data_IF_485111083183
#
_entry.id   IF_485111083183
#
_cell.length_a   1.000
_cell.length_b   1.000
_cell.length_c   1.000
_cell.angle_alpha   90.00
_cell.angle_beta   90.00
_cell.angle_gamma   90.00
#
_symmetry.space_group_name_H-M   'P 1'
#
loop_
_entity.id
_entity.type
_entity.pdbx_description
1 polymer ?
#
# COMPACT_ATOMS: atom_id res chain seq x y z
N UNK A 1 52.11 -29.90 -50.10
CA UNK A 1 52.30 -29.60 -48.39
C UNK A 1 51.74 -28.09 -48.31
N UNK A 2 50.33 -27.98 -48.18
CA UNK A 2 49.67 -26.58 -47.81
C UNK A 2 49.28 -26.69 -46.78
N UNK A 3 49.80 -25.78 -46.31
CA UNK A 3 48.70 -25.11 -44.54
C UNK A 3 47.91 -24.27 -45.06
N UNK A 4 47.00 -24.37 -44.07
CA UNK A 4 45.54 -23.95 -44.10
C UNK A 4 45.86 -23.92 -42.99
N UNK A 5 45.67 -22.61 -42.38
CA UNK A 5 45.29 -21.82 -41.21
C UNK A 5 43.35 -21.22 -41.00
N UNK A 6 42.84 -21.60 -39.96
CA UNK A 6 41.29 -21.74 -40.14
C UNK A 6 41.61 -20.42 -39.15
N UNK A 7 40.87 -19.70 -39.85
CA UNK A 7 41.05 -18.26 -38.59
C UNK A 7 39.23 -18.17 -38.02
N UNK A 8 39.31 -18.30 -37.17
CA UNK A 8 37.86 -18.19 -35.81
C UNK A 8 37.36 -16.88 -35.90
N UNK A 9 36.65 -16.38 -36.67
CA UNK A 9 36.03 -15.07 -36.07
C UNK A 9 34.81 -15.13 -35.55
N UNK A 10 35.24 -14.49 -34.15
CA UNK A 10 34.48 -14.64 -32.70
C UNK A 10 33.76 -13.74 -32.94
N UNK A 11 32.13 -13.64 -32.81
CA UNK A 11 31.03 -12.36 -33.22
C UNK A 11 30.96 -12.29 -31.41
N UNK A 12 31.44 -11.25 -31.20
CA UNK A 12 31.59 -10.52 -29.59
C UNK A 12 30.04 -9.72 -29.80
N UNK A 13 28.90 -10.22 -29.51
CA UNK A 13 27.70 -9.41 -29.51
C UNK A 13 27.70 -8.46 -28.27
N UNK A 14 28.03 -7.23 -27.96
CA UNK A 14 27.55 -6.33 -27.53
C UNK A 14 26.61 -6.15 -27.15
N UNK A 15 25.89 -6.84 -25.88
CA UNK A 15 24.55 -6.30 -25.35
C UNK A 15 24.50 -4.84 -24.87
N UNK A 16 24.86 -3.69 -25.33
CA UNK A 16 24.38 -2.49 -24.82
C UNK A 16 23.28 -2.41 -24.06
N UNK A 17 23.38 -2.78 -22.83
CA UNK A 17 22.64 -2.50 -21.68
C UNK A 17 22.20 -0.83 -21.62
N UNK A 18 20.84 -0.56 -22.37
CA UNK A 18 20.29 1.34 -21.85
C UNK A 18 19.83 1.05 -20.35
N UNK A 19 20.58 1.69 -19.57
CA UNK A 19 20.19 1.91 -17.89
C UNK A 19 19.59 3.56 -18.74
N UNK A 20 18.35 3.26 -19.12
CA UNK A 20 17.50 4.39 -18.87
C UNK A 20 17.20 5.14 -18.22
N UNK A 21 17.85 5.89 -17.38
CA UNK A 21 17.80 6.70 -16.15
C UNK A 21 16.54 7.40 -16.73
N UNK A 22 15.23 6.69 -15.62
CA UNK A 22 13.91 7.39 -15.57
C UNK A 22 14.81 8.73 -14.73
N UNK A 23 14.93 10.10 -15.66
CA UNK A 23 14.59 11.13 -14.62
C UNK A 23 13.17 11.25 -14.09
N UNK A 24 13.52 11.03 -12.70
CA UNK A 24 12.40 11.54 -11.70
C UNK A 24 11.60 12.64 -12.02
N UNK A 25 10.22 12.64 -13.19
CA UNK A 25 9.98 13.97 -13.18
C UNK A 25 9.62 14.71 -11.98
N UNK A 26 9.80 16.04 -11.87
CA UNK A 26 9.83 16.76 -10.65
C UNK A 26 8.11 16.59 -10.30
N UNK A 27 7.82 16.32 -9.09
CA UNK A 27 6.28 16.32 -8.28
C UNK A 27 5.57 17.18 -8.68
N UNK A 28 4.19 17.39 -9.34
CA UNK A 28 3.31 18.09 -9.59
C UNK A 28 2.91 18.91 -7.85
N UNK A 29 3.01 20.23 -8.03
CA UNK A 29 3.03 20.94 -6.96
C UNK A 29 0.59 21.57 -7.21
N UNK A 30 0.05 21.16 -6.18
CA UNK A 30 -0.92 21.70 -5.77
C UNK A 30 -1.84 22.59 -4.96
N UNK A 31 -2.48 23.25 -4.97
CA UNK A 31 -2.15 24.62 -3.15
C UNK A 31 -4.14 24.19 -3.75
N UNK A 32 -4.41 24.17 -1.91
CA UNK A 32 -5.82 24.05 -1.54
C UNK A 32 -5.81 24.87 -0.35
N UNK A 33 -6.85 25.90 -0.06
CA UNK A 33 -7.19 26.70 1.30
C UNK A 33 -5.31 26.39 2.17
N UNK A 34 -4.61 26.82 1.39
CA UNK A 34 -2.88 27.32 2.03
C UNK A 34 -2.15 25.92 2.14
N UNK A 35 -2.98 24.88 2.53
CA UNK A 35 -2.40 23.43 1.88
C UNK A 35 -1.67 22.83 0.48
N UNK A 36 -0.33 22.62 0.45
CA UNK A 36 0.31 22.63 -1.09
C UNK A 36 0.29 20.98 -0.73
N UNK A 37 -0.18 20.37 -1.78
CA UNK A 37 0.35 19.09 -2.36
C UNK A 37 1.87 18.42 -3.02
N UNK A 38 2.17 17.23 -2.97
CA UNK A 38 3.53 17.27 -3.92
C UNK A 38 2.99 15.73 -4.41
N UNK A 39 2.67 16.08 -5.98
CA UNK A 39 1.62 14.72 -6.72
C UNK A 39 3.20 13.81 -7.45
N UNK A 40 3.31 12.59 -7.26
CA UNK A 40 3.79 12.08 -8.36
C UNK A 40 2.85 11.77 -9.10
N UNK A 41 3.74 11.68 -10.42
CA UNK A 41 2.78 10.96 -11.91
C UNK A 41 3.70 9.32 -11.83
N UNK A 42 2.67 8.47 -12.04
CA UNK A 42 3.01 7.14 -13.07
C UNK A 42 2.42 6.49 -14.07
N UNK A 43 3.08 6.09 -15.05
CA UNK A 43 2.25 5.67 -16.24
C UNK A 43 2.23 3.77 -15.59
N UNK A 44 0.91 3.02 -15.84
CA UNK A 44 0.86 1.71 -16.31
C UNK A 44 -0.20 1.25 -17.59
N UNK A 45 0.72 1.46 -18.30
CA UNK A 45 0.30 0.64 -19.80
C UNK A 45 -0.24 -0.68 -19.85
N UNK A 46 -1.36 -0.82 -20.16
CA UNK A 46 -2.18 -1.82 -20.08
C UNK A 46 -2.97 -2.19 -21.56
N UNK A 47 -2.70 -1.45 -22.22
CA UNK A 47 -3.50 -1.09 -23.94
C UNK A 47 -5.07 -1.18 -23.32
N UNK A 48 -5.86 -0.27 -22.57
CA UNK A 48 -7.16 -0.03 -22.12
C UNK A 48 -7.57 1.11 -23.42
N UNK A 49 -8.79 1.03 -24.02
CA UNK A 49 -9.22 1.76 -25.47
C UNK A 49 -9.93 3.23 -24.72
N UNK A 50 -9.45 3.86 -23.24
CA UNK A 50 -10.46 5.12 -22.73
C UNK A 50 -9.29 5.51 -21.76
N UNK A 51 -8.39 5.63 -21.99
CA UNK A 51 -7.68 6.09 -20.45
C UNK A 51 -7.73 6.70 -19.75
N UNK A 52 -7.01 6.48 -18.94
CA UNK A 52 -8.08 7.18 -17.39
C UNK A 52 -7.15 7.54 -16.13
N UNK A 53 -7.14 8.81 -15.19
CA UNK A 53 -6.28 8.46 -14.32
C UNK A 53 -6.96 8.21 -12.66
N UNK A 54 -6.20 7.63 -11.76
CA UNK A 54 -6.60 7.77 -10.51
C UNK A 54 -5.49 8.27 -9.49
N UNK A 55 -6.55 9.09 -8.42
CA UNK A 55 -5.06 9.91 -6.86
C UNK A 55 -4.66 8.40 -6.52
N UNK A 56 -3.83 7.96 -6.05
CA UNK A 56 -3.50 7.09 -5.51
C UNK A 56 -2.82 7.92 -3.76
N UNK A 57 -3.33 7.85 -2.89
CA UNK A 57 -3.00 8.01 -1.66
C UNK A 57 -2.94 6.94 -0.71
N UNK A 58 -2.01 7.22 0.69
CA UNK A 58 -2.47 5.90 1.30
C UNK A 58 -1.57 7.08 2.90
N UNK A 59 -1.62 6.40 4.29
CA UNK A 59 -1.34 6.99 5.39
C UNK A 59 -1.64 8.14 5.97
N UNK A 60 -2.63 8.06 5.87
CA UNK A 60 -3.46 9.53 6.26
C UNK A 60 -3.77 9.32 7.55
N UNK A 61 -3.87 9.36 8.43
CA UNK A 61 -3.65 8.81 9.61
C UNK A 61 -4.59 9.92 10.64
N UNK A 62 -6.02 9.94 10.58
CA UNK A 62 -6.53 10.88 10.77
C UNK A 62 -6.46 10.36 12.54
N UNK A 63 -6.01 11.33 13.33
CA UNK A 63 -6.14 11.09 15.00
C UNK A 63 -6.64 12.13 15.70
N UNK A 64 -8.50 12.22 15.81
CA UNK A 64 -9.11 12.92 16.62
C UNK A 64 -9.63 11.86 17.75
N UNK A 65 -10.06 12.69 18.64
CA UNK A 65 -10.98 12.10 19.94
C UNK A 65 -11.61 13.00 20.27
N UNK A 66 -12.73 12.95 21.15
CA UNK A 66 -13.62 13.87 21.54
C UNK A 66 -14.01 13.62 23.12
N UNK A 67 -14.93 13.85 23.81
CA UNK A 67 -15.71 13.35 24.99
C UNK A 67 -16.51 12.19 24.98
N UNK A 68 -16.85 11.37 24.01
CA UNK A 68 -17.24 10.05 23.80
C UNK A 68 -16.16 9.19 23.62
N UNK A 69 -15.18 9.57 23.86
CA UNK A 69 -13.93 8.47 23.75
C UNK A 69 -13.00 8.69 25.42
N UNK A 70 -12.42 7.41 25.53
CA UNK A 70 -11.68 7.87 27.00
C UNK A 70 -10.33 8.46 26.65
N UNK A 71 -10.27 8.72 28.38
CA UNK A 71 -9.02 9.98 28.36
C UNK A 71 -7.47 9.05 27.86
N UNK A 72 -7.62 7.99 27.51
CA UNK A 72 -5.99 7.24 26.69
C UNK A 72 -6.72 7.82 25.26
N UNK A 73 -7.66 7.71 25.07
CA UNK A 73 -7.53 7.95 23.23
C UNK A 73 -7.52 9.59 23.33
N UNK A 74 -8.11 10.21 24.27
CA UNK A 74 -7.91 11.88 23.97
C UNK A 74 -6.20 12.29 23.94
N UNK A 75 -5.32 11.75 25.34
CA UNK A 75 -4.21 11.88 25.08
C UNK A 75 -3.24 11.10 23.98
N UNK A 76 -4.11 10.18 23.60
CA UNK A 76 -3.30 9.61 22.07
C UNK A 76 -3.68 10.82 21.22
N UNK A 77 -4.54 11.27 21.00
CA UNK A 77 -4.90 12.48 19.61
C UNK A 77 -4.13 13.29 19.97
N UNK A 78 -3.87 14.11 20.98
CA UNK A 78 -3.40 14.99 21.18
C UNK A 78 -1.67 15.16 20.94
N UNK A 79 -1.05 13.48 21.28
CA UNK A 79 0.11 13.38 20.85
C UNK A 79 0.28 13.07 19.26
N UNK A 80 -0.55 12.27 18.97
CA UNK A 80 -0.62 12.16 17.56
C UNK A 80 -0.77 12.92 16.56
N UNK A 81 -1.80 13.78 16.42
CA UNK A 81 -1.75 15.46 16.14
C UNK A 81 -0.36 15.88 15.67
N UNK A 82 0.15 16.16 16.78
CA UNK A 82 1.29 16.84 16.98
C UNK A 82 2.51 16.43 16.08
N UNK A 83 2.53 14.99 16.28
CA UNK A 83 3.67 14.36 15.08
C UNK A 83 3.12 14.37 13.74
N UNK A 84 1.73 14.73 13.65
CA UNK A 84 1.07 14.69 11.48
C UNK A 84 1.12 16.04 11.41
N UNK A 85 0.77 16.81 11.80
CA UNK A 85 0.71 18.45 11.69
C UNK A 85 -0.74 18.27 11.36
N UNK A 86 -1.10 19.13 10.71
CA UNK A 86 -2.48 18.83 9.67
C UNK A 86 -2.92 18.19 8.63
N UNK A 87 -3.34 16.70 9.31
CA UNK A 87 -3.70 15.49 8.31
C UNK A 87 -5.11 15.75 7.47
N UNK A 88 -5.73 16.08 8.03
CA UNK A 88 -6.80 16.10 7.69
C UNK A 88 -7.08 17.21 6.45
N UNK A 89 -6.28 18.75 6.89
CA UNK A 89 -6.30 19.40 5.46
C UNK A 89 -5.61 18.87 4.61
N UNK A 90 -4.76 18.35 4.77
CA UNK A 90 -4.08 17.53 3.33
C UNK A 90 -5.18 16.66 2.68
N UNK A 91 -5.63 15.61 3.54
CA UNK A 91 -6.41 14.66 3.31
C UNK A 91 -7.33 15.38 2.30
N UNK A 92 -8.19 16.74 2.52
CA UNK A 92 -9.36 17.35 2.44
C UNK A 92 -9.06 18.03 0.79
N UNK A 93 -7.37 18.32 0.96
CA UNK A 93 -6.87 18.84 -0.13
C UNK A 93 -6.26 17.85 -1.83
N UNK A 94 -6.18 16.41 -1.10
CA UNK A 94 -6.40 15.43 -2.31
C UNK A 94 -7.62 15.29 -2.39
N UNK A 95 -8.71 15.23 -1.74
CA UNK A 95 -10.13 15.33 -1.96
C UNK A 95 -10.47 16.40 -3.69
N UNK A 96 -9.96 17.37 -2.77
CA UNK A 96 -9.83 18.57 -4.09
C UNK A 96 -9.48 18.39 -5.13
N UNK A 97 -8.39 18.19 -5.29
CA UNK A 97 -7.21 17.82 -6.43
C UNK A 97 -8.10 16.95 -7.13
N UNK A 98 -8.75 15.53 -6.30
CA UNK A 98 -9.52 14.62 -7.40
C UNK A 98 -10.85 15.05 -8.01
N UNK A 99 -11.63 15.84 -7.17
CA UNK A 99 -12.53 16.18 -7.43
C UNK A 99 -12.43 17.43 -8.92
N UNK A 100 -11.55 18.31 -8.91
CA UNK A 100 -11.44 19.26 -9.80
C UNK A 100 -10.63 18.67 -11.04
N UNK A 101 -10.23 17.13 -11.66
CA UNK A 101 -9.82 16.29 -12.17
C UNK A 101 -10.74 15.50 -12.64
N UNK A 102 -11.67 14.86 -11.92
CA UNK A 102 -12.84 13.52 -12.01
C UNK A 102 -12.13 12.60 -11.61
N UNK A 103 -11.66 12.66 -11.09
CA UNK A 103 -10.49 11.38 -10.52
C UNK A 103 -11.43 10.40 -9.21
N UNK A 104 -11.21 9.00 -9.76
CA UNK A 104 -11.11 8.38 -8.35
C UNK A 104 -10.09 8.37 -7.50
N UNK A 105 -10.54 8.17 -6.17
CA UNK A 105 -9.34 8.23 -4.94
C UNK A 105 -9.19 6.88 -4.56
N UNK A 106 -8.32 6.55 -4.88
CA UNK A 106 -7.86 5.12 -4.34
C UNK A 106 -6.85 5.54 -3.32
N UNK A 107 -6.99 4.76 -1.68
CA UNK A 107 -6.50 4.98 -0.34
C UNK A 107 -6.08 3.36 -0.37
N UNK A 108 -4.80 3.40 -0.04
CA UNK A 108 -4.27 2.25 0.52
C UNK A 108 -3.84 1.88 1.74
N UNK A 109 -4.68 2.45 2.52
CA UNK A 109 -4.91 1.68 4.00
C UNK A 109 -4.49 2.95 4.80
N UNK A 110 -4.53 3.26 6.05
CA UNK A 110 -4.14 3.98 7.37
C UNK A 110 -4.58 5.40 7.41
N UNK A 111 -5.86 4.82 6.83
CA UNK A 111 -6.83 6.45 6.84
C UNK A 111 -7.49 6.52 8.30
N UNK A 112 -7.54 6.16 9.19
CA UNK A 112 -7.48 6.22 10.65
C UNK A 112 -6.09 6.01 11.24
N UNK A 113 -5.85 6.38 11.85
CA UNK A 113 -4.43 6.58 12.82
C UNK A 113 -4.77 5.27 14.37
N UNK A 114 -6.26 5.20 14.21
CA UNK A 114 -6.85 4.36 15.76
C UNK A 114 -8.35 5.12 15.53
N UNK A 115 -8.45 3.93 16.09
CA UNK A 115 -10.48 3.56 16.62
C UNK A 115 -10.94 4.81 17.42
N UNK A 116 -12.00 5.71 16.78
CA UNK A 116 -12.55 6.52 18.00
C UNK A 116 -13.70 6.68 17.34
N UNK A 117 -14.79 7.49 17.79
CA UNK A 117 -16.16 8.01 17.42
C UNK A 117 -15.65 9.62 16.53
N UNK A 118 -14.99 9.97 17.15
CA UNK A 118 -14.32 11.58 16.57
C UNK A 118 -13.18 11.28 14.93
N UNK A 119 -13.05 10.21 15.10
CA UNK A 119 -12.15 9.83 13.98
C UNK A 119 -13.29 9.15 12.34
N UNK A 120 -14.36 8.06 13.48
CA UNK A 120 -15.09 7.37 12.68
C UNK A 120 -16.36 8.50 11.95
N UNK A 121 -16.06 9.60 12.57
CA UNK A 121 -17.14 11.03 11.75
C UNK A 121 -16.74 11.30 10.82
N UNK A 122 -15.47 11.70 11.36
CA UNK A 122 -14.55 12.53 10.29
C UNK A 122 -14.01 12.24 8.73
N UNK A 123 -14.01 10.48 8.76
CA UNK A 123 -14.18 9.06 7.77
C UNK A 123 -15.31 9.19 6.69
N UNK A 124 -16.54 9.33 7.47
CA UNK A 124 -17.52 9.67 6.79
C UNK A 124 -17.61 10.64 6.34
N UNK A 125 -17.66 11.89 6.90
CA UNK A 125 -17.67 12.85 6.43
C UNK A 125 -16.72 12.69 4.67
N UNK A 126 -15.87 12.85 5.46
CA UNK A 126 -14.66 12.58 4.02
C UNK A 126 -14.59 11.36 3.31
N UNK A 127 -15.86 9.83 3.18
CA UNK A 127 -16.04 9.25 1.69
C UNK A 127 -17.20 9.81 1.70
N UNK A 128 -17.85 10.87 1.99
CA UNK A 128 -19.08 11.27 1.53
C UNK A 128 -19.02 12.16 0.22
N UNK A 129 -17.54 12.35 0.02
CA UNK A 129 -16.98 13.40 -0.80
C UNK A 129 -15.87 12.45 -1.52
N UNK A 130 -16.44 12.36 -3.21
CA UNK A 130 -15.75 12.03 -4.08
C UNK A 130 -16.00 10.44 -4.58
N UNK A 131 -15.11 10.04 -5.27
CA UNK A 131 -15.41 8.38 -5.95
C UNK A 131 -14.23 7.79 -4.89
N UNK A 132 -14.36 6.57 -4.21
CA UNK A 132 -13.17 5.96 -3.39
C UNK A 132 -13.37 4.28 -3.18
N UNK A 133 -12.17 3.75 -3.96
CA UNK A 133 -11.55 2.57 -3.69
C UNK A 133 -10.60 2.72 -2.39
N UNK A 134 -11.08 2.00 -1.13
CA UNK A 134 -9.97 1.84 0.09
C UNK A 134 -9.75 0.23 0.36
N UNK A 135 -8.46 0.35 0.85
CA UNK A 135 -7.82 -0.83 1.46
C UNK A 135 -7.42 -0.60 2.90
N UNK A 136 -7.81 -1.71 3.43
CA UNK A 136 -7.36 -1.84 5.13
C UNK A 136 -5.85 -1.16 5.36
N UNK A 137 -5.29 -0.44 6.48
CA UNK A 137 -4.12 -0.97 6.63
C UNK A 137 -3.92 -1.57 8.07
N UNK A 138 -3.04 -1.06 8.74
CA UNK A 138 -2.83 -2.22 10.06
C UNK A 138 -3.38 -0.90 11.08
N UNK A 139 -3.85 0.12 11.24
CA UNK A 139 -4.42 1.08 12.00
C UNK A 139 -5.95 0.84 11.95
N UNK A 140 -6.72 0.51 10.64
CA UNK A 140 -8.21 1.01 10.58
C UNK A 140 -8.65 0.29 12.26
N UNK A 141 -8.52 -0.98 12.57
CA UNK A 141 -8.74 -1.58 13.69
C UNK A 141 -7.92 -1.81 14.79
N UNK A 142 -6.93 -0.92 15.09
CA UNK A 142 -6.39 -0.42 16.13
C UNK A 142 -7.17 0.30 17.06
N UNK A 143 -7.72 -0.22 18.23
CA UNK A 143 -8.25 0.58 19.20
C UNK A 143 -7.50 1.68 19.67
N UNK A 144 -5.89 1.53 19.99
CA UNK A 144 -5.24 2.27 20.55
C UNK A 144 -3.90 1.94 19.82
N UNK A 145 -3.21 2.87 19.08
CA UNK A 145 -1.61 3.03 18.80
C UNK A 145 -0.56 2.07 19.62
N UNK A 146 -0.17 0.93 18.65
CA UNK A 146 0.76 -0.11 19.56
C UNK A 146 0.36 -1.18 20.36
N UNK A 147 -1.37 -1.41 20.67
CA UNK A 147 -1.95 -2.40 21.23
C UNK A 147 -2.44 -3.56 19.76
N UNK A 148 -1.86 -3.13 18.71
CA UNK A 148 -2.69 -4.22 18.00
C UNK A 148 -2.22 -5.62 18.05
N UNK A 149 -2.54 -6.39 19.29
CA UNK A 149 -2.47 -8.14 18.68
C UNK A 149 -3.09 -8.15 17.50
N UNK A 150 -2.22 -8.22 16.56
CA UNK A 150 -2.45 -8.60 14.94
C UNK A 150 -3.36 -10.04 15.30
N UNK A 151 -4.28 -10.31 15.61
CA UNK A 151 -5.19 -11.36 15.60
C UNK A 151 -6.69 -10.95 15.34
N UNK A 152 -7.61 -12.24 14.57
CA UNK A 152 -8.98 -11.87 14.08
C UNK A 152 -10.12 -11.80 15.74
N UNK A 153 -9.58 -11.86 16.79
CA UNK A 153 -9.94 -11.40 18.24
C UNK A 153 -9.78 -9.88 18.45
N UNK A 154 -8.57 -9.59 18.21
CA UNK A 154 -8.60 -8.01 18.48
C UNK A 154 -9.11 -7.39 17.82
N UNK A 155 -8.69 -7.48 16.38
CA UNK A 155 -10.10 -6.94 15.11
C UNK A 155 -11.05 -6.65 15.52
N UNK A 156 -11.71 -8.09 15.50
CA UNK A 156 -13.27 -8.60 15.73
C UNK A 156 -13.84 -6.88 16.82
N UNK A 157 -13.15 -6.63 17.37
CA UNK A 157 -13.60 -5.86 18.36
C UNK A 157 -14.19 -4.02 17.93
N UNK A 158 -13.30 -3.75 16.76
CA UNK A 158 -13.81 -2.65 16.07
C UNK A 158 -14.14 -2.65 14.76
N UNK A 159 -14.44 -3.90 14.09
CA UNK A 159 -14.45 -4.14 12.76
C UNK A 159 -15.92 -3.66 12.34
N UNK A 160 -16.67 -4.23 12.93
CA UNK A 160 -18.37 -3.85 12.40
C UNK A 160 -18.66 -2.52 11.94
N UNK A 161 -17.73 -1.34 13.65
CA UNK A 161 -17.43 -0.01 13.58
C UNK A 161 -16.63 0.47 12.48
N UNK A 162 -15.57 0.19 12.24
CA UNK A 162 -15.05 0.93 11.28
C UNK A 162 -15.49 -0.01 9.86
N UNK A 163 -16.21 -0.81 9.65
CA UNK A 163 -16.87 -1.35 8.29
C UNK A 163 -17.93 -0.37 7.96
N UNK A 164 -18.71 -0.08 9.07
CA UNK A 164 -19.58 0.97 8.62
C UNK A 164 -19.83 2.02 8.24
N UNK A 165 -18.57 2.49 8.02
CA UNK A 165 -18.06 4.01 7.90
C UNK A 165 -17.45 3.94 6.34
N UNK A 166 -16.67 3.04 6.09
CA UNK A 166 -15.69 2.55 4.90
C UNK A 166 -16.51 2.18 3.91
N UNK A 167 -16.16 3.13 2.46
CA UNK A 167 -17.51 2.99 1.12
C UNK A 167 -17.47 1.57 0.42
N UNK A 168 -16.48 0.55 1.11
CA UNK A 168 -16.71 -1.22 0.45
C UNK A 168 -16.38 -1.80 1.38
N UNK A 169 -16.42 -3.02 0.98
CA UNK A 169 -15.94 -4.08 1.77
C UNK A 169 -14.34 -3.84 2.41
N UNK A 170 -13.71 -4.17 3.31
CA UNK A 170 -12.58 -3.68 3.95
C UNK A 170 -11.37 -4.53 3.65
N UNK A 171 -11.99 -6.38 3.67
CA UNK A 171 -11.34 -7.86 3.49
C UNK A 171 -11.00 -7.93 2.55
N UNK A 172 -12.52 -7.39 1.65
CA UNK A 172 -11.54 -7.64 -0.16
C UNK A 172 -12.74 -7.22 -0.92
N UNK A 173 -12.42 -6.39 -2.01
CA UNK A 173 -13.10 -5.68 -2.96
C UNK A 173 -13.06 -5.78 -4.19
N UNK A 174 -13.90 -5.62 -4.87
CA UNK A 174 -13.36 -5.52 -6.50
C UNK A 174 -14.24 -4.84 -7.25
N UNK A 175 -13.84 -3.88 -8.27
CA UNK A 175 -14.78 -2.76 -9.24
C UNK A 175 -13.99 -2.59 -10.53
N UNK A 176 -14.70 -3.03 -11.34
CA UNK A 176 -14.57 -2.67 -12.92
C UNK A 176 -14.39 -1.20 -12.83
N UNK A 177 -13.32 -0.21 -13.48
CA UNK A 177 -13.57 1.10 -14.10
C UNK A 177 -12.62 0.76 -15.45
N UNK A 178 -13.91 1.28 -16.31
CA UNK A 178 -12.83 1.26 -17.43
C UNK A 178 -12.37 0.00 -18.02
N UNK A 179 -13.37 -0.94 -18.21
CA UNK A 179 -12.49 -2.41 -18.30
C UNK A 179 -10.74 -3.10 -17.47
N UNK A 180 -10.49 -2.08 -16.18
CA UNK A 180 -9.45 -2.48 -15.19
C UNK A 180 -10.47 -2.74 -14.19
N UNK A 181 -9.82 -4.13 -13.64
CA UNK A 181 -10.32 -4.46 -12.24
C UNK A 181 -9.64 -4.25 -11.11
N UNK A 182 -9.73 -3.09 -10.53
CA UNK A 182 -9.32 -2.72 -9.16
C UNK A 182 -10.04 -3.76 -7.95
N UNK A 183 -8.99 -4.34 -7.22
CA UNK A 183 -9.18 -5.36 -6.09
C UNK A 183 -8.67 -4.98 -5.09
N UNK A 184 -9.23 -4.49 -3.94
CA UNK A 184 -8.56 -4.16 -2.99
C UNK A 184 -8.33 -5.60 -2.14
N UNK A 185 -7.51 -5.43 -1.09
CA UNK A 185 -7.04 -6.66 -0.24
C UNK A 185 -6.52 -6.07 1.35
N UNK A 186 -7.15 -6.70 2.06
CA UNK A 186 -6.35 -6.16 3.80
C UNK A 186 -5.45 -7.27 3.56
N UNK A 187 -3.93 -6.95 3.78
CA UNK A 187 -3.25 -7.78 4.14
C UNK A 187 -2.43 -6.97 5.36
N UNK A 188 -3.00 -6.15 6.34
CA UNK A 188 -2.52 -5.22 7.05
C UNK A 188 -1.60 -5.69 8.52
N UNK A 189 -1.91 -7.17 8.52
CA UNK A 189 -1.44 -8.11 9.42
C UNK A 189 -0.13 -8.79 8.70
N UNK A 190 -0.09 -8.70 7.79
CA UNK A 190 0.56 -9.24 6.77
C UNK A 190 0.81 -10.79 6.20
N UNK A 191 -0.36 -10.97 6.48
CA UNK A 191 -0.77 -12.05 6.16
C UNK A 191 -2.23 -12.10 5.16
N UNK A 192 -2.63 -13.20 3.69
CA UNK A 192 -3.15 -13.42 3.32
C UNK A 192 -4.00 -14.75 3.34
N UNK A 193 -5.10 -14.86 4.10
CA UNK A 193 -6.20 -15.54 4.06
C UNK A 193 -6.72 -16.45 3.09
N UNK A 194 -7.06 -17.93 3.47
CA UNK A 194 -7.42 -19.20 2.18
C UNK A 194 -8.35 -18.43 1.33
N UNK A 195 -9.74 -17.60 2.14
CA UNK A 195 -10.77 -17.10 1.44
C UNK A 195 -10.53 -16.02 0.57
N UNK A 196 -9.45 -14.94 0.83
CA UNK A 196 -9.17 -13.49 0.18
C UNK A 196 -8.17 -14.97 -1.08
N UNK A 197 -7.27 -15.23 -1.18
CA UNK A 197 -6.47 -16.24 -1.98
C UNK A 197 -7.64 -16.80 -2.81
N UNK A 198 -8.66 -17.49 -2.18
CA UNK A 198 -10.32 -17.79 -3.28
C UNK A 198 -10.60 -16.72 -3.80
N UNK A 199 -11.01 -15.30 -3.89
CA UNK A 199 -11.47 -14.40 -3.84
C UNK A 199 -10.19 -14.18 -5.34
N UNK A 200 -8.98 -13.73 -4.80
CA UNK A 200 -8.53 -13.32 -5.74
C UNK A 200 -7.77 -14.32 -6.89
N UNK A 201 -8.03 -15.45 -7.04
CA UNK A 201 -8.27 -16.36 -8.12
C UNK A 201 -9.53 -16.32 -8.67
N UNK A 202 -11.14 -15.81 -8.36
CA UNK A 202 -12.22 -15.61 -9.06
C UNK A 202 -12.07 -14.43 -9.64
N UNK A 203 -11.11 -13.07 -9.32
CA UNK A 203 -10.79 -12.09 -10.04
C UNK A 203 -9.95 -11.69 -10.89
N UNK A 204 -9.05 -12.91 -11.19
CA UNK A 204 -7.86 -13.20 -12.55
C UNK A 204 -8.78 -14.07 -13.24
N UNK A 205 -10.03 -14.94 -13.12
CA UNK A 205 -10.44 -15.86 -14.14
C UNK A 205 -11.48 -14.74 -15.26
N UNK A 206 -11.75 -13.23 -14.78
CA UNK A 206 -12.24 -12.86 -15.29
C UNK A 206 -11.69 -12.53 -16.63
N UNK A 207 -10.10 -12.30 -16.77
CA UNK A 207 -9.28 -12.29 -17.93
C UNK A 207 -9.29 -10.43 -17.55
N UNK A 208 -9.63 -9.66 -16.94
CA UNK A 208 -9.63 -8.41 -17.02
C UNK A 208 -8.18 -7.94 -16.51
N UNK A 209 -7.49 -6.88 -17.29
CA UNK A 209 -6.25 -6.06 -16.26
C UNK A 209 -6.74 -5.79 -15.09
N UNK A 210 -5.35 -6.11 -13.93
CA UNK A 210 -6.31 -6.46 -12.57
C UNK A 210 -5.09 -5.04 -11.84
N UNK A 211 -5.51 -4.18 -10.98
CA UNK A 211 -4.66 -2.99 -10.16
C UNK A 211 -4.95 -3.35 -9.11
N UNK A 212 -3.84 -4.04 -8.16
CA UNK A 212 -4.34 -4.56 -7.01
C UNK A 212 -3.87 -3.24 -5.98
N UNK A 213 -4.62 -3.28 -5.09
CA UNK A 213 -4.68 -2.57 -3.58
C UNK A 213 -4.21 -3.04 -2.56
N UNK A 214 -2.83 -2.87 -1.97
CA UNK A 214 -3.35 -3.71 -0.82
C UNK A 214 -2.27 -2.28 0.08
N UNK A 215 -2.08 -2.23 1.37
CA UNK A 215 -1.75 -0.98 2.53
C UNK A 215 -0.33 -1.94 2.25
N UNK A 216 0.32 -2.89 2.68
CA UNK A 216 1.22 -3.31 3.26
C UNK A 216 1.93 -3.65 1.84
N UNK A 217 3.19 -3.56 1.24
CA UNK A 217 3.52 -3.88 0.09
C UNK A 217 4.18 -5.54 0.19
N UNK A 218 3.93 -5.97 -1.27
CA UNK A 218 4.35 -7.33 -1.18
C UNK A 218 6.12 -7.19 -1.36
N UNK A 219 6.78 -8.72 -0.70
CA UNK A 219 8.19 -8.58 -0.76
C UNK A 219 8.81 -9.09 -2.52
N UNK A 220 9.46 -8.01 -2.98
CA UNK A 220 10.64 -7.97 -3.58
C UNK A 220 11.78 -7.87 -3.05
N UNK A 221 12.85 -8.44 -3.38
CA UNK A 221 13.86 -8.20 -2.96
C UNK A 221 14.59 -6.93 -2.71
N UNK A 222 14.60 -6.31 -3.78
CA UNK A 222 15.19 -4.88 -4.21
C UNK A 222 14.55 -3.84 -3.04
N UNK A 223 12.74 -4.11 -2.69
CA UNK A 223 12.29 -3.15 -2.00
C UNK A 223 12.93 -3.59 -0.66
N UNK A 224 12.85 -5.37 -0.53
CA UNK A 224 13.20 -5.50 0.79
C UNK A 224 14.76 -4.93 1.38
N UNK A 225 15.71 -4.94 0.51
CA UNK A 225 17.30 -4.32 0.72
C UNK A 225 16.52 -2.70 0.90
N UNK A 226 16.15 -2.39 0.47
CA UNK A 226 15.93 -0.43 0.86
C UNK A 226 15.29 -0.66 2.27
N UNK A 227 14.15 -0.70 2.27
CA UNK A 227 13.51 -1.06 3.57
C UNK A 227 14.49 -1.53 5.21
N UNK A 228 14.90 -2.49 4.81
CA UNK A 228 15.79 -3.11 5.53
C UNK A 228 17.33 -2.03 6.41
N UNK A 229 18.08 -1.25 5.00
CA UNK A 229 18.63 -0.60 4.97
C UNK A 229 17.92 1.08 5.82
N UNK A 230 16.83 1.27 5.35
CA UNK A 230 15.64 2.51 5.99
C UNK A 230 15.75 1.99 7.33
N UNK A 231 15.42 0.93 8.04
CA UNK A 231 15.07 0.75 8.76
C UNK A 231 15.71 -0.20 9.63
N UNK A 232 17.14 -0.11 9.57
CA UNK A 232 18.56 -0.69 10.13
C UNK A 232 18.62 -1.91 10.61
N UNK A 233 17.86 -2.78 10.04
CA UNK A 233 18.11 -4.05 9.82
C UNK A 233 16.81 -4.52 10.83
N UNK A 234 16.33 -3.83 11.19
CA UNK A 234 15.19 -4.23 12.29
C UNK A 234 13.69 -5.16 11.97
N UNK A 235 13.62 -4.72 10.72
CA UNK A 235 12.32 -5.38 9.60
C UNK A 235 11.93 -4.79 8.92
N UNK A 236 11.65 -5.33 7.42
CA UNK A 236 11.38 -5.00 6.12
C UNK A 236 10.10 -4.59 6.03
N UNK A 237 9.02 -4.97 6.92
CA UNK A 237 7.69 -4.61 7.22
C UNK A 237 7.15 -5.05 5.68
N UNK A 238 7.03 -6.18 4.72
CA UNK A 238 6.59 -6.53 3.64
C UNK A 238 5.93 -7.71 3.87
N UNK A 239 4.93 -7.65 2.88
CA UNK A 239 4.13 -9.24 2.95
C UNK A 239 5.08 -10.29 2.02
N UNK A 240 4.97 -11.29 3.02
CA UNK A 240 5.57 -12.77 2.06
C UNK A 240 6.92 -12.64 2.46
N UNK A 241 7.62 -11.87 2.79
CA UNK A 241 9.49 -11.94 3.11
C UNK A 241 9.92 -13.37 3.84
N UNK A 242 10.74 -13.71 2.93
CA UNK A 242 10.89 -15.26 2.92
C UNK A 242 11.62 -15.47 4.25
N UNK A 243 11.46 -16.64 4.77
CA UNK A 243 11.91 -17.28 6.15
C UNK A 243 13.46 -16.78 6.62
N UNK A 244 14.33 -16.94 5.66
CA UNK A 244 16.32 -16.46 5.57
C UNK A 244 16.38 -15.08 6.35
N UNK A 245 15.12 -14.25 5.58
CA UNK A 245 15.57 -12.53 5.86
C UNK A 245 14.79 -12.68 7.42
N UNK A 246 13.52 -12.71 7.32
CA UNK A 246 13.09 -12.84 8.55
C UNK A 246 13.28 -13.70 10.33
N UNK A 247 13.75 -14.35 9.56
CA UNK A 247 14.86 -15.05 10.91
C UNK A 247 15.48 -14.59 11.87
N UNK A 248 16.21 -13.66 11.08
CA UNK A 248 17.67 -12.41 11.10
C UNK A 248 17.22 -10.95 11.80
N UNK A 249 15.71 -10.76 12.00
CA UNK A 249 14.94 -9.98 12.24
C UNK A 249 15.09 -9.72 13.98
N UNK A 250 16.01 -8.58 14.81
CA UNK A 250 16.27 -8.89 15.93
C UNK A 250 14.69 -8.70 16.86
N UNK A 251 14.57 -10.24 17.91
CA UNK A 251 13.46 -10.66 18.75
C UNK A 251 13.37 -9.14 19.41
N UNK A 252 12.82 -8.29 20.07
CA UNK A 252 12.79 -7.48 21.00
C UNK A 252 12.22 -8.20 22.27
N UNK A 253 12.92 -8.69 23.36
CA UNK A 253 12.29 -8.87 24.86
C UNK A 253 11.00 -7.98 25.19
N UNK A 254 10.00 -8.29 25.38
CA UNK A 254 8.79 -7.48 25.65
C UNK A 254 8.21 -8.09 27.40
N UNK A 255 7.84 -7.19 27.39
CA UNK A 255 7.50 -7.14 28.65
C UNK A 255 5.76 -7.74 28.60
N UNK A 256 5.03 -8.81 29.16
CA UNK A 256 3.62 -8.97 28.87
C UNK A 256 3.01 -7.98 29.01
N UNK A 257 1.94 -8.46 27.53
CA UNK A 257 0.89 -6.98 27.43
C UNK A 257 2.00 -5.84 26.39
N UNK A 258 3.20 -6.15 26.16
CA UNK A 258 3.72 -4.97 24.71
C UNK A 258 4.81 -6.32 23.68
N UNK A 259 3.48 -7.28 23.48
CA UNK A 259 4.01 -8.63 22.58
C UNK A 259 4.33 -7.55 21.37
N UNK A 260 2.84 -6.62 20.62
CA UNK A 260 3.28 -6.30 19.69
C UNK A 260 4.57 -5.28 19.33
N UNK A 261 5.00 -5.17 19.93
CA UNK A 261 7.02 -4.49 20.03
C UNK A 261 7.34 -5.71 19.41
N UNK A 262 7.10 -7.04 19.38
CA UNK A 262 7.63 -7.79 18.26
C UNK A 262 7.06 -7.78 17.00
N UNK A 263 7.09 -7.17 16.48
CA UNK A 263 6.69 -7.24 15.23
C UNK A 263 7.28 -7.93 13.72
N UNK A 264 8.80 -8.07 14.48
CA UNK A 264 9.14 -9.10 13.33
C UNK A 264 8.63 -10.86 13.29
N UNK A 265 7.83 -10.74 14.32
CA UNK A 265 7.44 -12.75 14.52
C UNK A 265 6.43 -12.04 13.57
N UNK A 266 5.28 -11.01 13.49
CA UNK A 266 4.39 -10.58 12.78
C UNK A 266 4.14 -11.17 11.35
N UNK A 267 5.61 -10.21 11.11
CA UNK A 267 5.71 -10.53 9.21
C UNK A 267 6.30 -11.57 8.89
N UNK A 268 6.55 -12.96 9.94
CA UNK A 268 6.73 -13.93 9.13
C UNK A 268 5.33 -14.83 8.58
N UNK A 269 5.44 -15.00 7.05
CA UNK A 269 4.67 -15.07 6.47
C UNK A 269 3.91 -16.79 6.44
N UNK A 270 2.74 -16.80 6.56
CA UNK A 270 2.05 -18.29 7.00
C UNK A 270 2.07 -19.05 5.41
N UNK A 271 1.81 -20.14 5.30
CA UNK A 271 2.55 -21.12 3.62
C UNK A 271 1.42 -20.30 2.86
N UNK A 272 0.30 -20.28 3.31
CA UNK A 272 -0.71 -19.94 2.72
C UNK A 272 -0.44 -18.43 2.25
N UNK A 273 0.04 -17.10 2.88
CA UNK A 273 0.39 -15.80 2.29
C UNK A 273 1.61 -16.47 1.52
N UNK A 274 2.97 -17.57 1.53
CA UNK A 274 4.18 -17.57 0.46
C UNK A 274 3.17 -18.23 -0.38
N UNK A 275 2.27 -18.91 -0.51
CA UNK A 275 1.54 -19.85 -1.76
C UNK A 275 1.04 -18.83 -2.88
N UNK A 276 0.49 -17.86 -2.01
CA UNK A 276 -0.71 -16.42 -2.55
C UNK A 276 0.96 -15.51 -3.52
N UNK A 277 1.28 -15.13 -2.57
CA UNK A 277 2.62 -14.25 -3.28
C UNK A 277 3.45 -15.05 -4.60
N UNK A 278 3.74 -16.17 -4.53
CA UNK A 278 4.38 -16.92 -5.75
C UNK A 278 3.32 -17.27 -6.83
N UNK A 279 1.93 -17.49 -6.58
CA UNK A 279 1.00 -17.45 -7.54
C UNK A 279 0.83 -16.36 -8.03
N UNK A 280 0.63 -15.37 -6.97
CA UNK A 280 -0.04 -13.87 -8.09
C UNK A 280 1.61 -13.07 -8.68
N UNK A 281 2.65 -13.76 -8.65
CA UNK A 281 3.82 -13.30 -9.36
C UNK A 281 3.64 -14.02 -11.15
N UNK A 282 2.50 -15.15 -11.15
CA UNK A 282 2.84 -15.93 -12.42
C UNK A 282 1.18 -15.04 -13.07
N UNK A 283 0.85 -14.29 -12.59
CA UNK A 283 -0.69 -14.17 -12.90
C UNK A 283 -0.49 -12.75 -14.25
N UNK A 284 -0.72 -13.06 -14.84
CA UNK A 284 -0.58 -12.06 -16.63
C UNK A 284 -1.04 -10.75 -16.28
N UNK A 285 -2.81 -11.17 -15.64
CA UNK A 285 -4.25 -9.98 -16.03
C UNK A 285 -3.30 -8.77 -14.47
N UNK A 286 -2.67 -9.00 -13.33
CA UNK A 286 -1.86 -8.00 -12.61
C UNK A 286 -0.89 -7.28 -13.34
N UNK A 287 -1.14 -6.04 -13.54
CA UNK A 287 -1.13 -5.24 -14.12
C UNK A 287 -0.13 -4.06 -13.48
N UNK A 288 -0.46 -3.86 -12.22
CA UNK A 288 0.34 -2.97 -10.88
C UNK A 288 -0.46 -3.25 -9.48
N UNK A 289 0.63 -2.96 -8.61
CA UNK A 289 0.28 -3.12 -7.30
C UNK A 289 0.23 -1.35 -6.42
N UNK A 290 -0.85 -1.12 -5.89
CA UNK A 290 -0.63 0.30 -4.97
C UNK A 290 -0.02 0.08 -3.82
N UNK A 291 0.06 0.68 -2.79
CA UNK A 291 0.59 0.40 -1.44
C UNK A 291 1.15 1.65 -0.98
N UNK A 292 0.89 1.62 0.31
CA UNK A 292 1.84 2.65 1.13
C UNK A 292 2.54 2.11 2.43
N UNK A 293 2.23 2.49 3.46
CA UNK A 293 2.95 1.46 4.72
C UNK A 293 4.18 2.21 4.87
N UNK A 294 5.18 2.27 4.29
CA UNK A 294 6.31 2.00 4.35
C UNK A 294 7.05 3.93 4.32
N UNK A 295 6.24 4.95 4.05
CA UNK A 295 6.13 5.94 4.28
C UNK A 295 7.15 6.74 3.58
N UNK A 296 7.35 5.97 2.43
CA UNK A 296 8.06 6.87 1.22
C UNK A 296 8.05 6.13 -0.03
N UNK A 297 8.06 7.54 -0.71
CA UNK A 297 7.50 6.48 -2.49
C UNK A 297 9.33 5.40 -2.95
N UNK A 298 8.08 4.59 -3.38
CA UNK A 298 9.63 3.22 -4.00
C UNK A 298 8.33 2.99 -5.18
N UNK A 299 9.33 2.24 -6.71
CA UNK A 299 9.17 1.78 -7.82
C UNK A 299 10.14 0.74 -7.39
N UNK A 300 9.28 -0.73 -7.76
CA UNK A 300 9.80 -1.97 -8.24
C UNK A 300 8.92 -2.86 -8.87
N UNK A 301 10.11 -3.53 -9.97
CA UNK A 301 9.32 -4.68 -10.72
C UNK A 301 8.63 -5.76 -9.78
N UNK A 302 7.56 -6.11 -9.82
CA UNK A 302 6.83 -7.61 -8.88
C UNK A 302 7.21 -8.49 -9.93
N UNK A 303 6.62 -8.11 -10.79
CA UNK A 303 6.47 -9.38 -11.72
C UNK A 303 6.74 -9.33 -12.90
N UNK A 304 7.38 -10.21 -14.18
CA UNK A 304 7.11 -9.80 -15.35
C UNK A 304 6.04 -8.73 -15.95
N UNK A 305 4.98 -8.87 -15.85
CA UNK A 305 3.58 -8.14 -16.23
C UNK A 305 3.82 -6.57 -15.50
N UNK A 306 3.85 -6.86 -14.00
CA UNK A 306 3.38 -5.84 -13.01
C UNK A 306 4.25 -5.02 -12.40
N UNK A 307 4.12 -3.74 -12.11
CA UNK A 307 4.86 -3.01 -11.13
C UNK A 307 4.48 -2.61 -9.98
N UNK A 308 4.86 -2.62 -8.80
CA UNK A 308 4.30 -2.18 -7.43
C UNK A 308 4.81 -1.08 -7.26
N UNK A 309 3.92 0.19 -6.71
CA UNK A 309 4.36 1.67 -6.35
C UNK A 309 3.59 1.48 -4.92
N UNK A 310 4.77 2.01 -4.17
CA UNK A 310 4.60 2.38 -2.74
C UNK A 310 4.73 3.86 -3.06
N UNK A 311 3.49 4.40 -2.30
CA UNK A 311 3.40 5.84 -2.27
C UNK A 311 4.06 6.55 -0.67
N UNK A 312 4.13 7.87 -0.39
CA UNK A 312 4.87 8.11 0.68
C UNK A 312 3.61 8.39 1.86
N UNK A 313 3.65 8.69 3.04
CA UNK A 313 2.32 8.76 3.36
C UNK A 313 1.83 10.63 2.88
N UNK A 314 0.37 10.38 3.10
CA UNK A 314 -0.67 11.82 3.06
C UNK A 314 -0.42 12.95 3.89
N UNK A 315 0.29 12.61 5.33
CA UNK A 315 0.15 13.04 6.34
C UNK A 315 1.44 14.02 6.02
N UNK A 316 1.98 14.10 5.11
CA UNK A 316 3.07 15.22 4.51
C UNK A 316 2.47 15.89 3.07
N UNK A 317 1.44 15.37 2.63
CA UNK A 317 0.82 16.43 1.72
C UNK A 317 1.41 15.30 0.58
N UNK A 318 1.72 14.42 0.40
CA UNK A 318 2.16 13.63 -0.92
C UNK A 318 0.87 12.59 -1.54
N UNK A 319 0.79 12.50 -2.43
CA UNK A 319 0.30 11.54 -3.75
C UNK A 319 1.05 10.73 -4.76
N UNK A 320 -0.29 9.91 -5.29
CA UNK A 320 0.47 9.69 -6.91
C UNK A 320 -0.62 9.93 -7.94
N UNK A 321 -0.56 10.45 -8.81
CA UNK A 321 -1.43 10.28 -10.23
C UNK A 321 -0.92 9.05 -10.54
N UNK A 322 -1.96 8.11 -10.91
CA UNK A 322 -1.87 6.79 -12.00
C UNK A 322 -2.42 6.78 -13.23
N UNK A 323 -1.70 7.17 -14.43
CA UNK A 323 -2.16 7.32 -15.78
C UNK A 323 -2.59 6.07 -15.84
N UNK A 324 -3.53 5.66 -16.51
CA UNK A 324 -3.79 4.32 -17.18
C UNK A 324 -3.67 4.41 -18.50
N UNK A 325 -3.35 3.22 -19.14
CA UNK A 325 -3.44 3.50 -20.61
C UNK A 325 -3.50 1.85 -21.45
#
# INVERSE_FOLDING_TARGET
MKNIKTILCGLYTLVAIFFAASVSAQPLTYTHNGTTLKLHEVEVNIGIEKPFSVLHISDSHLAYADERDDARKNRLSVKRRKNFGDSEGKLRAHIQYALDNNMIIVHSGDMLDFVSEANLDCAKDIFSKGDWIVSAGNHEYSLYMGEAKEDAAYRAKSYDKVQAVFPNDLTFYSRVVNGVNFVTLDVGYYKVSKEQFAKMKKEVKKGLPIIMVCHNPIYTPDLCNYALKRWKGKSAYLVGVPEEITSKFPLKTTKPGEEWRNRSVQQHADKTTLKFCKWLKKQEELKAILCGHLHFNFKTQFSPTATQYVVDKGTKGVGCVVHIK
#
